data_IF_421295286716
#
_entry.id   IF_421295286716
#
_cell.length_a   1.000
_cell.length_b   1.000
_cell.length_c   1.000
_cell.angle_alpha   90.00
_cell.angle_beta   90.00
_cell.angle_gamma   90.00
#
_symmetry.space_group_name_H-M   'P 1'
#
loop_
_entity.id
_entity.type
_entity.pdbx_description
1 polymer ?
#
# COMPACT_ATOMS: atom_id res chain seq x y z
N UNK A 1 1.01 -45.09 14.70
CA UNK A 1 2.02 -44.59 13.33
C UNK A 1 1.08 -44.31 12.10
N UNK A 2 0.71 -42.84 12.23
CA UNK A 2 0.61 -42.32 10.91
C UNK A 2 1.19 -40.81 10.61
N UNK A 3 1.54 -41.46 9.67
CA UNK A 3 2.80 -40.02 8.53
C UNK A 3 2.19 -38.85 8.38
N UNK A 4 2.11 -37.73 8.65
CA UNK A 4 1.05 -36.16 8.37
C UNK A 4 2.53 -36.13 7.08
N UNK A 5 1.52 -36.24 5.59
CA UNK A 5 2.82 -35.58 4.67
C UNK A 5 2.25 -34.05 4.56
N UNK A 6 3.23 -33.31 4.93
CA UNK A 6 3.47 -32.11 4.58
C UNK A 6 3.71 -31.42 3.34
N UNK A 7 2.66 -30.99 2.67
CA UNK A 7 2.52 -30.43 0.91
C UNK A 7 4.12 -29.19 1.51
N UNK A 8 5.17 -29.09 1.04
CA UNK A 8 5.68 -28.45 0.64
C UNK A 8 5.67 -27.22 -0.37
N UNK A 9 5.19 -26.17 -0.73
CA UNK A 9 4.88 -24.83 -1.74
C UNK A 9 6.17 -24.65 -2.22
N UNK A 10 6.55 -25.29 -3.58
CA UNK A 10 8.23 -24.46 -3.74
C UNK A 10 7.82 -23.50 -4.80
N UNK A 11 8.34 -22.34 -3.99
CA UNK A 11 8.29 -21.17 -5.03
C UNK A 11 9.22 -21.38 -6.69
N UNK A 12 8.40 -20.84 -7.34
CA UNK A 12 9.28 -21.28 -9.05
C UNK A 12 10.44 -19.97 -8.97
N UNK A 13 11.32 -20.11 -9.37
CA UNK A 13 12.75 -19.58 -9.57
C UNK A 13 12.62 -19.24 -11.14
N UNK A 14 12.06 -17.87 -11.47
CA UNK A 14 12.34 -18.16 -13.55
C UNK A 14 13.16 -17.21 -13.72
N UNK A 15 14.83 -18.15 -14.21
CA UNK A 15 15.79 -17.52 -14.88
C UNK A 15 15.50 -16.73 -16.27
N UNK A 16 15.75 -15.96 -16.52
CA UNK A 16 15.60 -14.94 -17.91
C UNK A 16 16.96 -15.88 -19.20
N UNK A 17 16.51 -16.21 -19.96
CA UNK A 17 17.82 -15.11 -20.94
C UNK A 17 16.64 -15.82 -22.45
N UNK A 18 17.22 -15.07 -23.46
CA UNK A 18 16.75 -15.03 -25.22
C UNK A 18 15.82 -13.80 -25.26
N UNK A 19 16.97 -13.18 -26.07
CA UNK A 19 16.35 -12.27 -26.91
C UNK A 19 16.33 -12.96 -28.49
N UNK A 20 15.83 -12.79 -29.61
CA UNK A 20 15.66 -11.51 -30.42
C UNK A 20 15.12 -10.92 -31.21
N UNK A 21 15.22 -9.65 -31.91
CA UNK A 21 14.71 -9.30 -32.41
C UNK A 21 13.46 -9.36 -33.68
N UNK A 22 12.15 -8.53 -33.84
CA UNK A 22 11.69 -8.12 -35.12
C UNK A 22 10.44 -6.98 -34.72
N UNK A 23 10.64 -6.13 -35.82
CA UNK A 23 10.00 -4.97 -36.56
C UNK A 23 9.20 -4.20 -35.74
N UNK A 24 9.41 -2.68 -35.80
CA UNK A 24 8.25 -1.90 -35.53
C UNK A 24 6.79 -1.92 -37.23
N UNK A 25 5.42 -2.18 -36.73
CA UNK A 25 4.57 -1.79 -37.01
C UNK A 25 3.75 -0.18 -36.77
N UNK A 26 3.81 0.94 -37.04
CA UNK A 26 3.41 1.92 -36.89
C UNK A 26 1.90 2.11 -37.51
N UNK A 27 0.63 2.13 -36.64
CA UNK A 27 -0.48 2.27 -36.73
C UNK A 27 -0.48 4.04 -37.02
N UNK A 28 -1.37 4.51 -38.14
CA UNK A 28 -1.93 5.62 -38.09
C UNK A 28 -3.42 5.78 -37.36
N UNK A 29 -3.39 7.07 -36.51
CA UNK A 29 -4.68 7.46 -36.17
C UNK A 29 -5.93 7.27 -37.03
N UNK A 30 -7.03 7.01 -36.21
CA UNK A 30 -8.32 7.27 -36.64
C UNK A 30 -9.04 8.79 -37.22
N UNK A 31 -9.20 9.18 -38.32
CA UNK A 31 -9.93 9.98 -39.07
C UNK A 31 -10.96 11.00 -38.09
N UNK A 32 -10.96 12.28 -37.39
CA UNK A 32 -12.37 12.11 -37.26
C UNK A 32 -13.54 13.11 -38.58
N UNK A 33 -14.04 12.26 -38.44
CA UNK A 33 -15.53 13.20 -39.66
C UNK A 33 -15.08 14.03 -38.82
N UNK A 34 -15.12 15.76 -40.11
CA UNK A 34 -15.87 16.75 -40.13
C UNK A 34 -16.79 16.47 -41.17
N UNK A 35 -18.28 16.98 -40.76
CA UNK A 35 -19.23 16.76 -42.07
C UNK A 35 -19.74 18.37 -41.60
N UNK A 36 -19.99 19.02 -42.51
CA UNK A 36 -21.07 20.04 -42.93
C UNK A 36 -21.78 21.32 -42.12
N UNK A 37 -20.95 22.27 -41.63
CA UNK A 37 -21.60 23.73 -41.69
C UNK A 37 -22.56 23.47 -43.67
N UNK A 38 -23.37 23.51 -43.71
CA UNK A 38 -23.95 24.29 -44.83
C UNK A 38 -25.55 24.93 -44.12
N UNK A 39 -25.62 26.43 -44.51
CA UNK A 39 -26.71 27.17 -43.54
C UNK A 39 -28.31 26.95 -44.65
N UNK A 40 -29.17 26.78 -44.10
CA UNK A 40 -30.41 26.51 -43.95
C UNK A 40 -30.91 28.10 -45.45
N UNK A 41 -31.48 27.21 -46.41
CA UNK A 41 -32.84 28.02 -46.90
C UNK A 41 -34.02 27.01 -47.21
N UNK A 42 -35.06 27.66 -47.11
CA UNK A 42 -36.47 27.16 -47.45
C UNK A 42 -37.55 25.95 -46.74
N UNK A 43 -38.50 26.63 -45.80
CA UNK A 43 -39.65 25.84 -45.76
C UNK A 43 -40.43 25.01 -45.97
N UNK A 44 -41.13 24.61 -44.76
CA UNK A 44 -42.40 23.70 -44.20
C UNK A 44 -41.73 22.79 -43.05
N UNK A 45 -43.46 22.57 -43.06
CA UNK A 45 -43.14 22.09 -41.15
C UNK A 45 -43.31 20.63 -41.08
N UNK A 46 -43.05 19.77 -40.28
CA UNK A 46 -42.87 18.30 -39.78
C UNK A 46 -42.70 18.29 -38.20
N UNK A 47 -43.19 18.43 -37.62
CA UNK A 47 -43.80 18.39 -35.76
C UNK A 47 -43.91 16.70 -36.11
N UNK A 48 -43.30 16.33 -34.76
CA UNK A 48 -43.30 14.73 -34.60
C UNK A 48 -41.88 13.45 -35.36
N UNK A 49 -40.91 14.11 -34.76
CA UNK A 49 -40.09 12.86 -34.47
C UNK A 49 -38.85 13.41 -33.80
N UNK A 50 -39.17 13.53 -32.31
CA UNK A 50 -38.02 14.23 -31.58
C UNK A 50 -38.25 13.73 -30.16
N UNK A 51 -38.72 12.74 -29.73
CA UNK A 51 -39.64 12.67 -28.09
C UNK A 51 -39.14 11.05 -27.84
N UNK A 52 -38.58 10.43 -28.99
CA UNK A 52 -38.14 8.70 -28.64
C UNK A 52 -36.64 8.73 -28.49
N UNK A 53 -35.72 9.53 -29.50
CA UNK A 53 -34.39 9.80 -29.26
C UNK A 53 -33.83 10.48 -27.95
N UNK A 54 -34.92 10.99 -27.28
CA UNK A 54 -34.09 11.84 -26.07
C UNK A 54 -34.36 10.75 -24.69
N UNK A 55 -35.45 10.53 -25.06
CA UNK A 55 -36.21 9.43 -23.54
C UNK A 55 -35.19 7.98 -23.39
N UNK A 56 -34.55 7.43 -25.00
CA UNK A 56 -33.77 6.37 -24.57
C UNK A 56 -32.25 6.68 -24.22
N UNK A 57 -31.74 8.47 -24.56
CA UNK A 57 -30.52 8.89 -24.13
C UNK A 57 -30.57 8.86 -22.11
N UNK A 58 -31.63 9.64 -21.67
CA UNK A 58 -32.24 9.61 -20.25
C UNK A 58 -32.39 8.67 -19.88
N UNK A 59 -32.93 7.67 -20.12
CA UNK A 59 -33.10 5.89 -19.78
C UNK A 59 -31.34 5.50 -19.74
N UNK A 60 -30.95 5.89 -20.37
CA UNK A 60 -29.28 5.25 -21.04
C UNK A 60 -28.21 6.22 -19.50
N UNK A 61 -28.53 6.83 -18.99
CA UNK A 61 -27.52 7.88 -18.27
C UNK A 61 -28.08 7.31 -17.01
N UNK A 62 -29.18 7.87 -16.79
CA UNK A 62 -30.05 7.21 -15.65
C UNK A 62 -29.71 5.43 -15.17
N UNK A 63 -29.86 4.86 -15.88
CA UNK A 63 -29.44 3.23 -15.45
C UNK A 63 -27.69 3.07 -15.12
N UNK A 64 -27.21 3.83 -16.19
CA UNK A 64 -25.56 3.88 -15.60
C UNK A 64 -25.36 4.56 -14.58
N UNK A 65 -26.04 5.80 -14.13
CA UNK A 65 -25.72 6.52 -13.12
C UNK A 65 -26.21 5.17 -11.58
N UNK A 66 -27.59 4.49 -12.16
CA UNK A 66 -28.04 3.40 -11.10
C UNK A 66 -26.96 2.44 -11.10
N UNK A 67 -26.29 1.94 -12.08
CA UNK A 67 -25.28 0.88 -11.67
C UNK A 67 -24.69 1.37 -10.76
N UNK A 68 -23.36 2.29 -10.64
CA UNK A 68 -22.71 2.69 -10.03
C UNK A 68 -22.99 2.30 -8.55
N UNK A 69 -24.42 2.38 -7.97
CA UNK A 69 -24.65 2.48 -6.69
C UNK A 69 -24.89 0.87 -6.11
N UNK A 70 -24.90 -0.57 -7.25
CA UNK A 70 -25.09 -1.58 -7.18
C UNK A 70 -23.93 -2.49 -6.87
N UNK A 71 -22.70 -2.00 -7.37
CA UNK A 71 -21.49 -3.28 -6.83
C UNK A 71 -20.60 -2.86 -5.97
N UNK A 72 -20.31 -3.69 -5.19
CA UNK A 72 -19.99 -3.69 -3.61
C UNK A 72 -18.86 -3.56 -3.31
N UNK A 73 -18.23 -2.61 -2.79
CA UNK A 73 -17.01 -2.23 -2.04
C UNK A 73 -16.08 -3.35 -1.94
N UNK A 74 -14.87 -4.14 -2.71
CA UNK A 74 -13.99 -4.86 -1.77
C UNK A 74 -13.10 -4.44 -1.47
N UNK A 75 -12.49 -5.03 -0.33
CA UNK A 75 -11.22 -4.59 0.23
C UNK A 75 -10.37 -6.05 0.47
N UNK A 76 -9.25 -5.76 -0.17
CA UNK A 76 -8.36 -6.58 0.08
C UNK A 76 -7.42 -6.77 0.48
N UNK A 77 -7.10 -7.20 1.61
CA UNK A 77 -6.30 -7.38 2.78
C UNK A 77 -5.62 -8.71 3.31
N UNK A 78 -4.51 -8.59 4.31
CA UNK A 78 -3.93 -9.42 4.90
C UNK A 78 -3.36 -9.40 6.63
N UNK A 79 -3.55 -9.77 7.23
CA UNK A 79 -3.17 -9.91 8.52
C UNK A 79 -1.94 -9.06 8.53
N UNK A 80 -1.49 -8.34 9.58
CA UNK A 80 -0.13 -7.48 10.26
C UNK A 80 0.37 -6.41 9.13
N UNK A 81 -0.61 -6.19 7.81
CA UNK A 81 -0.41 -5.61 6.97
C UNK A 81 -1.23 -4.00 7.57
N UNK A 82 -0.22 -2.92 7.50
CA UNK A 82 -0.77 -1.96 8.34
C UNK A 82 -1.06 -0.77 7.36
N UNK A 83 -1.00 -0.59 6.05
CA UNK A 83 -1.87 -0.19 5.00
C UNK A 83 -3.38 -0.57 4.65
N UNK A 84 -3.11 -1.90 5.08
CA UNK A 84 -4.47 -2.66 4.64
C UNK A 84 -5.63 -2.33 6.33
N UNK A 85 -4.85 -2.46 6.45
CA UNK A 85 -5.46 -1.89 8.06
C UNK A 85 -5.89 -0.56 8.71
N UNK A 86 -4.59 0.26 7.74
CA UNK A 86 -5.29 1.88 7.50
C UNK A 86 -6.76 1.69 6.51
N UNK A 87 -6.54 1.37 5.09
CA UNK A 87 -7.83 1.21 4.12
C UNK A 87 -9.07 0.90 4.98
N UNK A 88 -8.76 -0.12 5.39
CA UNK A 88 -10.06 -0.37 6.12
C UNK A 88 -10.90 0.14 6.93
N UNK A 89 -10.12 0.52 8.31
CA UNK A 89 -10.76 2.07 9.10
C UNK A 89 -11.15 2.96 8.62
N UNK A 90 -10.53 3.69 7.26
CA UNK A 90 -10.83 4.52 6.43
C UNK A 90 -12.27 4.59 5.95
N UNK A 91 -12.37 3.12 5.45
CA UNK A 91 -13.37 2.65 4.91
C UNK A 91 -14.88 2.97 5.85
N UNK A 92 -14.29 2.02 7.04
CA UNK A 92 -15.41 2.02 7.94
C UNK A 92 -15.67 3.70 8.89
N UNK A 93 -14.75 4.12 9.26
CA UNK A 93 -15.26 5.58 9.11
C UNK A 93 -16.01 6.70 8.43
N UNK A 94 -16.03 6.03 7.37
CA UNK A 94 -16.84 7.00 6.35
C UNK A 94 -17.91 6.51 6.19
N UNK A 95 -18.47 5.21 7.01
CA UNK A 95 -19.45 4.34 6.74
C UNK A 95 -19.98 3.58 5.60
N UNK A 96 -18.63 3.30 4.53
CA UNK A 96 -18.55 2.72 3.83
C UNK A 96 -18.89 1.18 3.90
N UNK A 97 -20.07 0.58 3.50
CA UNK A 97 -19.57 -1.10 3.75
C UNK A 97 -18.56 -1.49 2.67
N UNK A 98 -18.22 -2.30 3.13
CA UNK A 98 -17.12 -3.35 1.89
C UNK A 98 -17.33 -4.42 2.66
N UNK A 99 -16.94 -5.88 1.06
CA UNK A 99 -16.46 -6.80 1.47
C UNK A 99 -15.01 -7.16 1.72
N UNK A 100 -14.80 -7.71 2.90
CA UNK A 100 -13.36 -8.07 3.15
C UNK A 100 -12.79 -9.45 2.90
N UNK A 101 -12.09 -9.11 1.95
CA UNK A 101 -11.09 -10.60 1.55
C UNK A 101 -9.56 -10.58 1.88
N UNK A 102 -9.63 -11.45 2.45
CA UNK A 102 -8.29 -11.86 3.53
C UNK A 102 -7.56 -12.93 2.26
N UNK A 103 -6.26 -12.20 1.31
CA UNK A 103 -5.72 -12.77 0.57
C UNK A 103 -5.18 -14.29 0.66
N UNK A 104 -4.29 -14.19 2.20
CA UNK A 104 -3.92 -15.37 3.00
C UNK A 104 -5.28 -16.58 3.12
N UNK A 105 -6.17 -16.19 3.16
CA UNK A 105 -7.77 -17.09 3.34
C UNK A 105 -7.98 -17.33 2.45
N UNK A 106 -8.55 -16.80 1.76
CA UNK A 106 -9.46 -16.84 0.05
C UNK A 106 -8.41 -17.06 -1.27
N UNK A 107 -7.92 -18.33 -1.17
CA UNK A 107 -7.43 -19.27 -2.53
C UNK A 107 -7.80 -18.42 -4.21
N UNK A 108 -8.88 -17.69 -4.16
CA UNK A 108 -9.49 -17.16 -5.44
C UNK A 108 -8.64 -16.05 -5.52
N UNK A 109 -8.48 -14.83 -4.33
CA UNK A 109 -8.18 -13.47 -4.00
C UNK A 109 -6.99 -13.01 -4.73
N UNK A 110 -6.10 -13.47 -5.02
CA UNK A 110 -4.44 -13.18 -5.85
C UNK A 110 -5.18 -13.57 -7.44
N UNK A 111 -5.79 -14.29 -7.89
CA UNK A 111 -6.10 -14.81 -8.76
C UNK A 111 -7.10 -13.48 -9.49
N UNK A 112 -8.19 -13.20 -8.51
CA UNK A 112 -8.70 -11.68 -8.74
C UNK A 112 -8.33 -10.81 -8.90
N UNK A 113 -6.76 -10.15 -8.11
CA UNK A 113 -6.38 -9.46 -8.09
C UNK A 113 -5.42 -9.45 -9.37
N UNK A 114 -5.00 -10.88 -9.61
CA UNK A 114 -4.13 -10.55 -10.82
C UNK A 114 -4.76 -10.58 -12.39
N UNK A 115 -6.07 -10.57 -12.52
CA UNK A 115 -7.19 -10.25 -13.62
C UNK A 115 -6.94 -8.34 -13.59
N UNK A 116 -7.04 -7.76 -12.47
CA UNK A 116 -6.22 -6.28 -12.66
C UNK A 116 -5.10 -5.85 -13.01
N UNK A 117 -4.32 -6.64 -12.87
CA UNK A 117 -3.09 -6.66 -13.50
C UNK A 117 -1.86 -6.00 -11.93
N UNK A 118 -2.39 -6.71 -10.60
CA UNK A 118 -1.98 -6.47 -9.38
C UNK A 118 -1.76 -7.51 -8.65
N UNK A 119 -0.64 -7.44 -7.52
CA UNK A 119 0.16 -8.59 -7.37
C UNK A 119 0.15 -8.35 -5.79
N UNK A 120 -0.23 -7.50 -5.25
CA UNK A 120 0.05 -6.94 -3.72
C UNK A 120 -1.37 -6.34 -3.21
N UNK A 121 -1.17 -6.26 -2.02
CA UNK A 121 -2.13 -5.56 -1.29
C UNK A 121 -1.02 -4.40 -0.25
N UNK A 122 -2.45 -3.25 -0.04
CA UNK A 122 -3.86 -3.29 0.16
C UNK A 122 -4.62 -2.72 -1.34
N UNK A 123 -5.82 -3.26 -1.82
CA UNK A 123 -6.81 -2.95 -2.76
C UNK A 123 -8.16 -2.84 -2.26
N UNK A 124 -8.61 -1.75 -2.95
CA UNK A 124 -9.94 -1.54 -2.85
C UNK A 124 -9.93 -1.52 -4.24
N UNK A 125 -11.72 -1.76 -4.76
CA UNK A 125 -11.99 -2.31 -5.82
C UNK A 125 -13.74 -1.95 -5.62
N UNK A 126 -14.09 -1.52 -6.78
CA UNK A 126 -15.97 -1.50 -7.13
C UNK A 126 -16.11 -1.65 -8.43
N UNK A 127 -16.71 -2.66 -8.60
CA UNK A 127 -16.61 -3.11 -10.32
C UNK A 127 -14.57 -3.59 -11.25
N UNK A 128 -14.61 -2.59 -12.12
CA UNK A 128 -13.32 -2.53 -12.49
C UNK A 128 -12.76 -1.68 -12.29
N UNK A 129 -12.94 -0.84 -11.72
CA UNK A 129 -12.32 0.70 -11.05
C UNK A 129 -12.14 0.29 -9.34
N UNK A 130 -10.36 0.36 -9.62
CA UNK A 130 -9.75 0.03 -8.05
C UNK A 130 -8.54 1.06 -8.07
N UNK A 131 -8.35 1.08 -6.57
CA UNK A 131 -6.77 1.68 -6.41
C UNK A 131 -6.13 1.37 -4.85
N UNK A 132 -4.95 1.26 -5.41
CA UNK A 132 -3.99 1.16 -4.25
C UNK A 132 -4.31 1.31 -2.90
N UNK A 133 -4.14 0.79 -2.06
CA UNK A 133 -4.91 1.35 -0.42
C UNK A 133 -3.80 2.19 0.11
N UNK A 134 -2.77 1.84 -0.43
CA UNK A 134 -1.65 2.73 0.12
C UNK A 134 -2.21 4.41 -0.14
N UNK A 135 -3.17 4.64 -0.78
CA UNK A 135 -3.27 6.23 -1.00
C UNK A 135 -4.37 6.53 -1.12
N UNK A 136 -4.71 7.10 0.41
CA UNK A 136 -6.14 7.68 1.02
C UNK A 136 -7.43 8.11 0.21
N UNK A 137 -6.35 8.84 -0.61
CA UNK A 137 -7.30 9.84 -1.37
C UNK A 137 -7.89 8.96 -3.07
N UNK A 138 -7.18 7.89 -3.09
CA UNK A 138 -7.55 6.87 -4.29
C UNK A 138 -8.62 5.96 -4.10
N UNK A 139 -8.53 5.76 -2.73
CA UNK A 139 -9.63 4.80 -2.06
C UNK A 139 -10.65 6.01 -1.94
N UNK A 140 -10.75 6.78 -1.50
CA UNK A 140 -11.93 8.48 -1.38
C UNK A 140 -12.24 8.03 -2.81
N UNK A 141 -11.35 8.08 -4.04
CA UNK A 141 -11.89 7.91 -5.36
C UNK A 141 -13.17 6.74 -5.80
N UNK A 142 -12.49 5.89 -5.64
CA UNK A 142 -13.05 4.59 -5.47
C UNK A 142 -14.02 4.17 -4.67
N UNK A 143 -14.21 4.64 -3.92
CA UNK A 143 -15.52 4.58 -2.69
C UNK A 143 -16.63 5.27 -2.76
N UNK A 144 -16.62 6.75 -3.22
CA UNK A 144 -17.37 7.76 -3.61
C UNK A 144 -17.42 8.53 -1.84
N UNK A 145 -16.08 8.89 -1.52
CA UNK A 145 -15.94 9.23 0.05
C UNK A 145 -15.11 10.84 -0.52
N UNK A 146 -15.80 12.10 -0.24
CA UNK A 146 -15.25 13.25 -0.30
C UNK A 146 -13.97 13.75 0.08
N UNK A 147 -13.18 13.39 -0.94
CA UNK A 147 -11.99 14.19 -0.17
C UNK A 147 -10.96 15.41 0.39
N UNK A 148 -11.20 15.65 1.35
CA UNK A 148 -10.60 17.11 2.06
C UNK A 148 -9.52 17.42 2.20
N UNK A 149 -8.33 16.54 1.49
CA UNK A 149 -7.21 16.75 1.75
C UNK A 149 -6.26 16.15 2.83
N UNK A 150 -5.15 16.00 2.98
CA UNK A 150 -4.73 15.22 4.84
C UNK A 150 -3.69 16.14 5.06
N UNK A 151 -4.03 16.77 6.22
CA UNK A 151 -2.70 17.45 7.12
C UNK A 151 -1.53 16.65 7.12
N UNK A 152 -0.17 17.15 6.44
CA UNK A 152 0.58 15.90 6.79
C UNK A 152 2.00 16.93 7.88
N UNK A 153 2.61 16.34 8.72
CA UNK A 153 3.27 17.26 9.48
C UNK A 153 4.42 17.50 8.59
N UNK A 154 5.53 19.01 8.78
CA UNK A 154 7.26 19.25 8.40
C UNK A 154 8.11 18.17 8.30
N UNK A 155 8.33 18.16 7.27
CA UNK A 155 9.36 16.72 6.70
C UNK A 155 10.21 16.94 8.40
N UNK A 156 10.85 17.79 8.53
CA UNK A 156 11.81 17.88 9.74
C UNK A 156 11.03 17.22 11.12
N UNK A 157 9.93 16.93 10.95
CA UNK A 157 9.31 16.42 12.39
C UNK A 157 8.97 14.79 12.00
N UNK A 158 8.49 14.74 10.47
CA UNK A 158 8.82 13.25 10.21
C UNK A 158 9.61 12.77 10.32
N UNK A 159 10.89 13.04 9.60
CA UNK A 159 12.09 12.56 9.91
C UNK A 159 12.66 12.32 11.59
N UNK A 160 12.60 13.05 12.60
CA UNK A 160 12.61 13.19 14.14
C UNK A 160 11.76 11.81 14.58
N UNK A 161 10.55 11.81 14.00
CA UNK A 161 9.62 10.45 14.40
C UNK A 161 10.23 9.38 13.99
N UNK A 162 10.34 9.35 12.77
CA UNK A 162 11.04 7.93 11.76
C UNK A 162 12.37 8.18 12.93
N UNK A 163 13.40 8.62 13.03
CA UNK A 163 14.77 8.30 14.01
C UNK A 163 14.28 7.84 15.58
N UNK A 164 13.09 8.31 15.95
CA UNK A 164 12.84 7.77 17.37
C UNK A 164 12.47 6.54 17.26
N UNK A 165 11.27 6.25 15.98
CA UNK A 165 10.75 5.11 15.42
C UNK A 165 11.72 3.88 15.77
N UNK A 166 13.23 4.16 14.66
CA UNK A 166 13.66 3.09 13.88
C UNK A 166 14.67 3.15 15.60
N UNK A 167 15.11 3.82 17.03
CA UNK A 167 16.01 3.41 17.92
C UNK A 167 14.98 2.66 18.28
N UNK A 168 13.59 2.90 18.84
CA UNK A 168 12.62 2.31 19.70
C UNK A 168 12.58 0.61 18.87
N UNK A 169 12.51 0.80 17.53
CA UNK A 169 12.36 -0.91 17.23
C UNK A 169 13.65 -1.33 17.52
N UNK A 170 14.98 -1.03 17.65
CA UNK A 170 16.56 -1.83 18.11
C UNK A 170 16.18 -1.94 19.67
N UNK A 171 15.53 -0.99 20.37
CA UNK A 171 15.51 -1.42 21.58
C UNK A 171 14.61 -2.30 22.08
N UNK A 172 13.61 -2.77 21.55
CA UNK A 172 12.41 -3.22 21.61
C UNK A 172 13.10 -4.80 21.08
N UNK A 173 13.41 -4.64 20.50
CA UNK A 173 13.94 -6.26 19.42
C UNK A 173 14.47 -6.60 20.33
N UNK A 174 15.49 -6.34 20.78
CA UNK A 174 16.98 -6.38 21.96
C UNK A 174 16.37 -7.13 23.32
N UNK A 175 15.17 -7.10 23.53
CA UNK A 175 14.31 -7.43 24.69
C UNK A 175 13.62 -9.14 23.98
N UNK A 176 13.14 -9.32 22.91
CA UNK A 176 12.85 -10.70 22.80
C UNK A 176 14.15 -11.73 23.02
N UNK A 177 13.99 -12.82 23.74
CA UNK A 177 15.14 -13.94 23.85
C UNK A 177 15.39 -14.06 22.05
N UNK A 178 16.52 -14.65 22.32
CA UNK A 178 17.16 -15.09 21.12
C UNK A 178 16.17 -16.54 20.26
N UNK A 179 15.78 -17.03 21.22
CA UNK A 179 15.06 -18.61 21.13
C UNK A 179 13.84 -18.44 20.64
N UNK A 180 13.27 -17.03 20.97
CA UNK A 180 11.98 -16.51 20.28
C UNK A 180 11.94 -15.48 19.13
N UNK A 181 12.88 -15.23 18.44
CA UNK A 181 13.19 -14.20 17.18
C UNK A 181 12.33 -14.97 16.04
N UNK A 182 12.40 -16.41 15.83
CA UNK A 182 11.82 -16.99 14.53
C UNK A 182 10.50 -17.70 14.70
N UNK A 183 9.68 -17.26 16.02
CA UNK A 183 8.60 -17.55 15.99
C UNK A 183 7.87 -16.48 15.47
N UNK A 184 6.12 -16.82 14.85
CA UNK A 184 5.74 -16.15 13.60
C UNK A 184 4.43 -15.30 14.45
N UNK A 185 3.61 -14.44 13.80
CA UNK A 185 2.77 -13.07 13.82
C UNK A 185 1.73 -14.19 14.14
N UNK A 186 0.53 -13.69 14.68
CA UNK A 186 -0.74 -14.20 14.71
C UNK A 186 -1.21 -14.39 13.39
N UNK A 187 -1.49 -15.50 12.64
CA UNK A 187 -2.51 -15.44 11.43
C UNK A 187 -1.32 -14.85 10.29
N UNK A 188 -0.03 -14.36 10.42
CA UNK A 188 0.79 -14.08 9.53
C UNK A 188 1.75 -14.95 9.36
N UNK A 189 2.07 -15.06 8.75
CA UNK A 189 3.93 -16.17 8.26
C UNK A 189 5.24 -15.03 8.69
N UNK A 190 5.54 -14.21 9.44
CA UNK A 190 6.34 -13.14 9.50
C UNK A 190 6.77 -13.11 11.04
N UNK A 191 7.89 -13.61 10.81
CA UNK A 191 8.67 -13.96 12.18
C UNK A 191 9.34 -12.73 12.96
N UNK A 192 9.46 -12.65 14.39
CA UNK A 192 9.45 -11.18 15.12
C UNK A 192 10.78 -10.68 14.87
N UNK A 193 11.31 -11.33 13.95
CA UNK A 193 12.84 -10.89 13.21
C UNK A 193 12.49 -9.91 11.88
N UNK A 194 12.07 -11.02 11.42
CA UNK A 194 11.54 -10.24 9.97
C UNK A 194 10.34 -9.42 9.87
N UNK A 195 9.65 -8.93 11.33
CA UNK A 195 9.30 -7.94 11.40
C UNK A 195 10.03 -6.65 11.74
N UNK A 196 10.89 -7.12 12.29
CA UNK A 196 12.06 -5.96 12.92
C UNK A 196 13.19 -5.24 11.97
N UNK A 197 13.14 -6.29 10.66
CA UNK A 197 13.83 -6.14 9.52
C UNK A 197 13.18 -5.40 9.08
N UNK A 198 12.10 -5.71 8.38
CA UNK A 198 11.16 -4.90 7.94
C UNK A 198 10.86 -3.26 8.09
N UNK A 199 10.66 -2.98 9.61
CA UNK A 199 10.65 -2.02 10.14
C UNK A 199 12.03 -0.83 9.70
N UNK A 200 13.32 -1.37 9.70
CA UNK A 200 14.41 -1.05 9.24
C UNK A 200 14.46 -0.96 7.55
N UNK A 201 13.79 -1.92 6.88
CA UNK A 201 14.00 -2.00 5.66
C UNK A 201 12.75 -0.64 4.57
N UNK A 202 12.05 -0.18 5.74
CA UNK A 202 11.21 0.50 5.48
C UNK A 202 12.07 1.87 5.28
N UNK A 203 13.11 2.24 5.63
CA UNK A 203 13.92 3.28 6.00
C UNK A 203 14.50 3.24 4.79
N UNK A 204 15.20 1.78 5.00
CA UNK A 204 16.48 2.11 3.57
C UNK A 204 15.85 1.89 2.38
N UNK A 205 14.65 1.48 2.10
CA UNK A 205 14.06 1.77 1.14
C UNK A 205 13.89 3.03 0.10
N UNK A 206 13.41 4.17 1.82
CA UNK A 206 13.75 5.05 1.49
C UNK A 206 15.24 5.71 0.86
N UNK A 207 16.21 5.49 1.70
CA UNK A 207 17.77 6.00 1.22
C UNK A 207 17.95 4.99 0.02
N UNK A 208 17.40 4.30 -0.59
CA UNK A 208 17.85 3.73 -1.83
C UNK A 208 16.97 4.74 -3.05
N UNK A 209 15.73 5.29 -2.61
CA UNK A 209 15.27 6.08 -3.55
C UNK A 209 15.93 7.58 -3.48
N UNK A 210 16.57 8.34 -2.14
CA UNK A 210 16.92 9.23 -1.90
C UNK A 210 18.42 9.94 -2.11
N UNK A 211 18.95 8.62 -2.25
CA UNK A 211 20.82 8.62 -1.94
C UNK A 211 21.20 7.90 -3.39
N UNK A 212 20.56 6.80 -3.59
CA UNK A 212 20.95 5.70 -4.73
C UNK A 212 20.08 6.28 -6.25
N UNK A 213 19.24 7.14 -5.77
CA UNK A 213 18.57 7.22 -6.83
C UNK A 213 17.17 6.19 -7.92
N UNK A 214 17.57 5.31 -6.86
CA UNK A 214 16.68 4.00 -7.38
C UNK A 214 14.88 4.57 -7.15
N UNK A 215 14.34 4.10 -8.38
CA UNK A 215 12.57 3.78 -7.96
C UNK A 215 12.08 2.98 -6.82
N UNK A 216 11.18 3.19 -6.11
CA UNK A 216 10.89 2.04 -5.26
C UNK A 216 10.01 0.75 -5.82
N UNK A 217 10.65 0.24 -6.29
CA UNK A 217 9.60 -1.01 -6.28
C UNK A 217 9.07 -1.78 -6.06
N UNK A 218 8.01 -2.75 -6.90
CA UNK A 218 6.68 -3.35 -5.58
C UNK A 218 7.18 -4.51 -5.22
N UNK A 219 7.57 -4.79 -3.47
CA UNK A 219 8.02 -5.43 -3.54
C UNK A 219 9.04 -5.16 -2.69
N UNK A 220 9.59 -4.39 -2.72
CA UNK A 220 10.89 -3.61 -2.01
C UNK A 220 10.76 -4.01 -0.45
N UNK A 221 9.25 -3.45 0.31
CA UNK A 221 8.92 -3.55 1.54
C UNK A 221 8.86 -5.19 1.99
N UNK A 222 8.77 -6.13 1.05
CA UNK A 222 8.84 -8.32 1.19
C UNK A 222 10.29 -8.23 1.40
N UNK A 223 11.34 -7.23 1.76
CA UNK A 223 12.61 -7.58 2.25
C UNK A 223 12.84 -8.78 3.24
N UNK A 224 13.10 -9.71 3.32
CA UNK A 224 12.95 -10.58 4.71
C UNK A 224 14.96 -10.97 4.25
N UNK A 225 15.64 -10.91 5.56
CA UNK A 225 17.29 -11.53 6.07
C UNK A 225 17.46 -12.33 4.78
N UNK A 226 18.61 -12.28 4.31
CA UNK A 226 18.99 -13.86 3.57
C UNK A 226 18.96 -14.83 4.62
N UNK A 227 19.25 -16.07 4.06
CA UNK A 227 19.28 -17.52 4.72
C UNK A 227 20.40 -17.26 5.52
N UNK A 228 20.04 -17.50 6.95
CA UNK A 228 21.64 -17.51 8.35
C UNK A 228 21.60 -16.14 8.19
N UNK A 229 21.18 -15.15 7.83
CA UNK A 229 21.72 -13.43 8.23
C UNK A 229 19.95 -12.92 9.16
N UNK A 230 19.63 -14.02 9.62
CA UNK A 230 17.91 -13.50 10.32
C UNK A 230 18.23 -13.76 11.64
N UNK A 231 19.51 -13.80 12.56
CA UNK A 231 19.84 -13.65 13.75
C UNK A 231 19.86 -12.77 14.43
N UNK A 232 19.12 -12.01 16.32
CA UNK A 232 19.34 -10.93 16.27
C UNK A 232 20.26 -10.37 16.29
N UNK A 233 21.46 -10.60 16.37
CA UNK A 233 22.71 -9.48 16.16
C UNK A 233 22.63 -9.25 14.95
N UNK A 234 22.31 -10.08 13.40
CA UNK A 234 22.73 -9.19 12.29
C UNK A 234 21.24 -8.18 11.97
N UNK A 235 19.99 -8.81 12.87
CA UNK A 235 19.18 -7.64 12.26
C UNK A 235 19.14 -6.51 13.59
N UNK A 236 19.63 -6.01 14.22
CA UNK A 236 20.46 -5.42 15.19
C UNK A 236 21.29 -4.24 14.52
N UNK A 237 22.21 -5.33 14.19
CA UNK A 237 23.55 -4.71 12.73
C UNK A 237 22.99 -4.02 11.55
N UNK A 238 22.21 -4.43 11.04
CA UNK A 238 21.18 -3.65 9.78
C UNK A 238 20.64 -2.67 10.39
N UNK A 239 19.73 -2.22 11.65
CA UNK A 239 19.01 -1.61 12.02
C UNK A 239 19.84 -0.58 12.45
N UNK A 240 21.29 -0.34 12.67
CA UNK A 240 22.15 0.24 13.13
C UNK A 240 22.93 1.10 11.87
N UNK A 241 23.25 -0.15 10.76
CA UNK A 241 23.27 0.76 9.37
C UNK A 241 22.35 2.06 9.09
N UNK A 242 21.41 1.09 8.81
CA UNK A 242 20.15 2.23 8.54
C UNK A 242 19.98 3.36 9.51
N UNK A 243 20.00 3.60 10.46
CA UNK A 243 20.45 4.43 11.13
C UNK A 243 21.24 5.42 11.23
N UNK A 244 22.53 4.98 10.74
CA UNK A 244 23.51 6.09 10.53
C UNK A 244 23.69 6.72 8.98
N UNK A 245 23.08 5.79 7.98
CA UNK A 245 23.26 5.97 6.36
C UNK A 245 21.63 7.62 7.20
N UNK A 246 20.80 7.25 7.81
CA UNK A 246 19.18 7.78 7.59
C UNK A 246 19.68 9.07 8.60
N UNK A 247 20.46 9.23 9.56
CA UNK A 247 21.46 10.34 9.83
C UNK A 247 22.23 11.36 8.68
N UNK A 248 22.59 10.32 8.40
CA UNK A 248 24.02 10.93 7.13
C UNK A 248 23.02 11.61 6.21
N UNK A 249 22.02 10.99 5.65
CA UNK A 249 21.53 11.22 4.41
C UNK A 249 20.67 12.61 5.15
N UNK A 250 20.41 12.82 6.49
CA UNK A 250 19.51 14.06 6.75
C UNK A 250 20.02 15.34 6.99
N UNK A 251 21.59 15.15 7.18
CA UNK A 251 22.60 16.54 7.42
C UNK A 251 23.01 16.27 5.79
N UNK A 252 23.09 15.23 4.90
CA UNK A 252 23.76 15.91 3.55
C UNK A 252 22.42 16.65 2.66
N UNK A 253 21.34 16.03 2.21
CA UNK A 253 20.31 16.49 1.58
C UNK A 253 19.14 16.38 1.89
N UNK A 254 18.84 15.81 3.10
CA UNK A 254 17.63 15.64 3.72
C UNK A 254 16.45 16.66 4.17
N UNK A 255 17.41 17.75 4.70
CA UNK A 255 17.03 19.26 4.66
C UNK A 255 16.78 20.39 4.10
N UNK A 256 17.04 19.85 2.67
CA UNK A 256 17.05 20.73 1.66
C UNK A 256 16.21 20.32 0.67
N UNK A 257 15.72 18.99 0.43
CA UNK A 257 15.08 18.24 0.11
C UNK A 257 14.10 18.76 -0.79
N UNK A 258 13.42 19.25 -1.98
CA UNK A 258 12.49 19.48 -2.89
C UNK A 258 11.05 18.18 -2.25
N UNK A 259 10.47 18.49 -1.36
CA UNK A 259 9.69 17.46 -1.22
C UNK A 259 8.11 17.41 -1.24
N UNK A 260 8.15 18.88 -2.30
CA UNK A 260 6.70 18.43 -3.59
C UNK A 260 7.26 18.28 -4.83
N UNK A 261 8.55 18.08 -4.58
CA UNK A 261 8.34 17.10 -6.05
C UNK A 261 8.00 15.59 -6.10
N UNK A 262 7.66 14.91 -7.33
CA UNK A 262 7.00 13.73 -7.55
C UNK A 262 8.05 12.80 -7.09
N UNK A 263 7.42 11.59 -6.67
CA UNK A 263 8.37 10.52 -6.32
C UNK A 263 8.82 9.29 -6.90
N UNK A 264 8.85 8.82 -7.27
CA UNK A 264 9.47 7.81 -8.43
C UNK A 264 8.81 6.37 -7.46
N UNK A 265 7.60 6.09 -7.64
CA UNK A 265 7.56 4.99 -6.84
C UNK A 265 5.84 3.88 -7.12
N UNK A 266 6.27 2.85 -6.88
CA UNK A 266 5.63 1.89 -7.36
C UNK A 266 3.78 1.77 -7.32
N UNK A 267 3.20 2.55 -6.45
CA UNK A 267 1.84 2.77 -5.43
C UNK A 267 1.03 3.83 -5.92
N UNK A 268 1.31 4.68 -6.71
CA UNK A 268 0.75 5.99 -7.83
C UNK A 268 1.68 7.31 -7.69
N UNK A 269 0.80 8.00 -8.27
CA UNK A 269 1.31 9.37 -7.56
C UNK A 269 1.09 10.37 -6.59
N UNK A 270 2.58 10.36 -5.94
CA UNK A 270 2.99 10.87 -4.67
C UNK A 270 4.01 12.16 -4.95
N UNK A 271 3.89 12.70 -4.01
CA UNK A 271 5.30 13.52 -3.65
C UNK A 271 6.04 12.94 -2.87
N UNK A 272 7.31 13.45 -2.60
CA UNK A 272 8.04 13.10 -1.96
C UNK A 272 8.10 13.23 -0.29
N UNK A 273 7.40 14.46 -0.03
CA UNK A 273 6.51 14.37 1.31
C UNK A 273 5.33 13.23 1.61
N UNK A 274 4.41 12.99 0.91
CA UNK A 274 3.62 12.16 1.01
C UNK A 274 3.96 10.67 1.12
N UNK A 275 5.50 10.51 0.53
CA UNK A 275 6.43 9.41 0.36
C UNK A 275 6.94 9.25 1.80
N UNK A 276 7.55 10.60 2.26
CA UNK A 276 8.45 10.40 4.12
C UNK A 276 7.50 10.17 5.28
N UNK A 277 6.21 10.77 4.77
CA UNK A 277 5.46 10.68 5.75
C UNK A 277 4.81 8.93 6.05
N UNK A 278 4.28 8.42 4.67
CA UNK A 278 4.18 7.23 4.38
C UNK A 278 5.50 6.16 5.24
N UNK A 279 6.92 6.30 5.21
CA UNK A 279 7.82 5.57 5.62
C UNK A 279 7.67 5.86 6.96
N UNK A 280 7.47 7.05 8.05
CA UNK A 280 7.37 7.56 8.96
C UNK A 280 6.11 6.55 9.85
N UNK A 281 5.04 6.43 9.32
CA UNK A 281 3.44 5.96 9.85
C UNK A 281 4.04 4.79 9.76
N UNK A 282 4.49 4.02 8.76
CA UNK A 282 4.63 3.14 8.20
C UNK A 282 5.43 2.09 9.33
N UNK A 283 6.31 2.79 9.26
CA UNK A 283 7.67 2.07 10.16
C UNK A 283 6.86 2.04 11.93
N UNK A 284 6.57 3.15 12.10
CA UNK A 284 5.71 3.88 13.57
C UNK A 284 4.67 2.96 13.95
N UNK A 285 3.44 2.32 13.02
CA UNK A 285 2.87 1.49 13.22
C UNK A 285 3.68 -0.22 13.30
N UNK A 286 4.34 -0.64 12.72
CA UNK A 286 4.82 -1.85 12.62
C UNK A 286 6.01 -1.75 14.28
N UNK A 287 6.60 -0.74 14.96
CA UNK A 287 6.74 -0.98 16.44
C UNK A 287 5.89 -0.89 17.47
N UNK A 288 4.19 -0.41 17.09
CA UNK A 288 3.23 -0.73 17.48
C UNK A 288 2.80 -2.17 17.92
N UNK A 289 3.58 -2.75 16.88
CA UNK A 289 3.26 -4.06 16.31
C UNK A 289 3.85 -5.29 17.26
N UNK A 290 5.50 -4.60 16.99
CA UNK A 290 6.83 -5.01 18.23
C UNK A 290 6.51 -4.88 19.74
N UNK A 291 5.80 -3.97 20.23
CA UNK A 291 5.44 -3.12 21.02
C UNK A 291 4.00 -4.58 21.70
N UNK A 292 2.80 -4.54 20.77
CA UNK A 292 2.47 -6.00 21.06
C UNK A 292 2.70 -7.11 21.23
N UNK A 293 4.02 -7.81 20.29
CA UNK A 293 4.74 -8.75 20.30
C UNK A 293 5.39 -9.04 22.11
N UNK A 294 5.85 -8.03 22.49
CA UNK A 294 6.51 -8.32 23.62
C UNK A 294 5.32 -8.23 24.60
N UNK A 295 4.45 -7.87 25.07
CA UNK A 295 3.25 -8.39 25.80
C UNK A 295 2.79 -9.49 25.37
N UNK A 296 2.70 -9.81 24.19
CA UNK A 296 2.32 -11.92 24.00
C UNK A 296 3.45 -12.24 24.57
N UNK A 297 4.72 -11.52 25.04
CA UNK A 297 5.97 -12.60 25.64
C UNK A 297 5.99 -12.61 26.80
N UNK A 298 5.29 -11.60 27.66
CA UNK A 298 5.14 -11.30 28.86
C UNK A 298 6.23 -10.74 29.02
N UNK A 299 6.99 -9.71 27.94
CA UNK A 299 7.59 -8.34 28.64
C UNK A 299 7.11 -7.33 28.52
N UNK A 300 7.68 -6.70 29.51
CA UNK A 300 7.39 -5.14 29.88
C UNK A 300 8.23 -4.88 28.76
N UNK A 301 7.67 -3.79 27.85
CA UNK A 301 8.26 -2.87 26.81
C UNK A 301 9.67 -1.85 27.65
N UNK A 302 10.68 -2.08 27.48
CA UNK A 302 11.76 -0.95 27.89
C UNK A 302 11.49 0.42 26.55
N UNK A 303 10.66 1.30 27.41
CA UNK A 303 10.71 2.59 27.15
C UNK A 303 10.04 2.60 25.50
N UNK A 304 8.66 2.16 25.39
CA UNK A 304 8.06 2.08 24.16
C UNK A 304 7.76 3.75 23.96
N UNK A 305 7.64 3.55 22.55
CA UNK A 305 7.44 5.24 21.65
C UNK A 305 5.79 5.92 22.76
N UNK A 306 6.07 6.61 23.29
CA UNK A 306 4.95 7.70 23.95
C UNK A 306 3.93 8.17 22.40
N UNK A 307 2.87 8.48 22.93
CA UNK A 307 2.02 9.42 21.79
C UNK A 307 2.25 10.23 20.76
N UNK A 308 3.14 11.22 21.58
CA UNK A 308 4.08 12.32 20.93
C UNK A 308 4.86 11.99 19.54
N UNK A 309 5.46 10.85 19.86
CA UNK A 309 6.03 10.08 18.76
C UNK A 309 5.33 9.60 17.40
N UNK A 310 3.98 9.60 17.65
CA UNK A 310 2.53 8.90 16.55
C UNK A 310 1.99 10.57 16.22
N UNK A 311 1.93 10.93 17.30
CA UNK A 311 0.80 12.56 17.17
C UNK A 311 0.84 13.18 15.72
N UNK A 312 -0.45 13.34 14.62
CA UNK A 312 -0.30 13.91 13.53
C UNK A 312 0.34 12.88 12.73
N UNK A 313 1.04 11.81 13.01
CA UNK A 313 0.64 10.87 11.97
C UNK A 313 -0.46 10.43 11.11
N UNK A 314 -0.95 9.49 10.23
CA UNK A 314 -2.29 9.32 9.67
C UNK A 314 -2.21 7.63 10.44
N UNK A 315 -1.80 7.34 11.43
CA UNK A 315 -1.82 6.12 11.97
C UNK A 315 -3.47 5.46 12.27
N UNK A 316 -3.18 4.18 11.78
CA UNK A 316 -4.40 3.09 12.50
C UNK A 316 -4.86 3.45 13.80
N UNK A 317 -6.07 3.47 14.14
CA UNK A 317 -6.84 3.68 15.30
C UNK A 317 -6.23 1.92 16.35
N UNK A 318 -6.53 0.96 14.84
CA UNK A 318 -6.28 -0.61 16.06
C UNK A 318 -4.45 -0.85 15.46
N UNK A 319 -4.04 -1.17 16.70
CA UNK A 319 -2.67 -2.18 16.58
C UNK A 319 -2.46 -3.32 15.34
N UNK A 320 -3.67 -4.67 14.80
CA UNK A 320 -3.72 -5.61 14.57
C UNK A 320 -5.18 -5.44 14.03
N UNK A 321 -5.48 -5.96 12.79
CA UNK A 321 -6.88 -6.51 12.10
C UNK A 321 -7.71 -7.67 12.99
N UNK A 322 -8.42 -7.60 13.62
CA UNK A 322 -8.98 -8.69 14.70
C UNK A 322 -10.31 -9.15 13.63
N UNK A 323 -10.16 -9.33 12.72
CA UNK A 323 -11.07 -10.03 12.39
C UNK A 323 -10.90 -11.48 11.62
N UNK A 324 -11.85 -11.96 12.48
CA UNK A 324 -11.50 -13.54 12.62
C UNK A 324 -11.63 -14.25 11.45
N UNK A 325 -10.81 -15.24 11.09
CA UNK A 325 -11.26 -15.98 10.03
C UNK A 325 -12.02 -17.28 10.22
N UNK A 326 -13.12 -17.28 10.16
CA UNK A 326 -13.95 -18.00 10.73
C UNK A 326 -14.00 -18.97 9.58
#
# INVERSE_FOLDING_TARGET
MVASAKAAIRYFKVSSFIAPFVALAVFPPAAHDTCCAASVAAKRPRRLYCVTKCAQHMNREETVTASVAREPIKAYWQPGCTSCLRMKEFLTRHGVPFQSINVLADPGAFAALAELGVRSVPIVQRGSDWANGQVLRDVARVAGIPWGGAQMLPAPQLYRRLVAIQEAAARLFAQIPDARTREQLPNRPRSYAELTYHIFNIADAWLEHEVKGQRLEEGAYNRIPAAGEDDKAQVLAYGQKVMGDLQAWWETSGKTADYARQADVYYGEVNLHEYLERTTWHSGQHVRQLVMVLGMLGITPDNPPGPEVFDGLPMPEKVWDAERIT
#
